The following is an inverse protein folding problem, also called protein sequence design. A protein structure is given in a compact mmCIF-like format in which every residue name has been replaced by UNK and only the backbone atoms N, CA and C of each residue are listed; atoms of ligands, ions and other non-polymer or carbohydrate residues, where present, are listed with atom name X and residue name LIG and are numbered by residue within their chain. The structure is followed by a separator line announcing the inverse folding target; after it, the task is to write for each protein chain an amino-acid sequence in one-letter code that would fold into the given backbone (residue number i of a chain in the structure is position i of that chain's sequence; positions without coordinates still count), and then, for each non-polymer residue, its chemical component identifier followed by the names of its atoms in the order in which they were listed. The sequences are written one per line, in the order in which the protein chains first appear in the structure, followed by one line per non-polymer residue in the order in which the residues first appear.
data_IF_718948311426
#
_entry.id   IF_718948311426
#
_cell.length_a   1.000
_cell.length_b   1.000
_cell.length_c   1.000
_cell.angle_alpha   90.00
_cell.angle_beta   90.00
_cell.angle_gamma   90.00
#
_symmetry.space_group_name_H-M   'P 1'
#
loop_
_entity.id
_entity.type
_entity.pdbx_description
1 polymer ?
#
# COMPACT_ATOMS: atom_id res chain seq x y z
N UNK A 1 -13.78 -23.86 -23.43
CA UNK A 1 -13.73 -24.34 -22.36
C UNK A 1 -11.79 -24.08 -22.30
N UNK A 2 -11.13 -23.40 -21.67
CA UNK A 2 -10.19 -23.30 -21.67
C UNK A 2 -9.73 -23.43 -20.29
N UNK A 3 -9.01 -24.45 -20.13
CA UNK A 3 -8.26 -24.73 -18.57
C UNK A 3 -7.16 -24.21 -18.52
N UNK A 4 -7.06 -22.80 -17.23
CA UNK A 4 -6.18 -22.34 -16.72
C UNK A 4 -5.53 -23.76 -15.91
N UNK A 5 -3.83 -23.78 -16.39
CA UNK A 5 -3.41 -24.54 -15.41
C UNK A 5 -2.92 -23.56 -14.52
N UNK A 6 -3.04 -24.18 -13.36
CA UNK A 6 -3.16 -23.20 -12.15
C UNK A 6 -1.14 -23.65 -11.76
N UNK A 7 -0.28 -22.53 -11.47
CA UNK A 7 0.91 -22.91 -11.32
C UNK A 7 0.98 -23.46 -9.78
N UNK A 8 1.06 -24.28 -9.28
CA UNK A 8 1.78 -25.28 -8.12
C UNK A 8 3.10 -24.43 -7.11
N UNK A 9 3.14 -23.10 -6.68
CA UNK A 9 3.93 -22.87 -5.62
C UNK A 9 4.35 -21.58 -5.58
N UNK A 10 3.03 -20.95 -6.46
CA UNK A 10 3.26 -18.89 -5.50
C UNK A 10 2.77 -19.04 -4.41
N UNK A 11 3.34 -18.40 -3.20
CA UNK A 11 2.55 -17.75 -1.91
C UNK A 11 1.94 -17.10 -2.43
N UNK A 12 0.06 -17.22 -2.09
CA UNK A 12 -0.83 -16.77 -1.86
C UNK A 12 -0.36 -15.44 -0.98
N UNK A 13 -0.28 -14.02 -1.50
CA UNK A 13 0.08 -12.78 -0.87
C UNK A 13 -0.86 -12.21 -0.26
N UNK A 14 -1.33 -12.31 1.31
CA UNK A 14 -2.20 -12.00 2.03
C UNK A 14 -1.92 -10.42 2.28
N UNK A 15 -2.40 -9.63 1.05
CA UNK A 15 -1.97 -8.51 1.63
C UNK A 15 -3.09 -7.87 2.29
N UNK A 16 -3.38 -7.62 3.40
CA UNK A 16 -3.94 -7.19 4.59
C UNK A 16 -4.01 -5.51 4.32
N UNK A 17 -4.74 -5.23 3.59
CA UNK A 17 -5.48 -3.91 3.77
C UNK A 17 -5.68 -2.85 5.03
N UNK A 18 -5.13 -1.84 4.82
CA UNK A 18 -5.54 -0.38 6.21
C UNK A 18 -4.59 -1.09 7.49
N UNK A 19 -3.62 -0.07 8.00
CA UNK A 19 -3.27 0.25 9.06
C UNK A 19 -4.33 1.06 9.58
N UNK A 20 -4.74 0.61 10.78
CA UNK A 20 -6.05 1.84 11.32
C UNK A 20 -5.64 3.40 11.73
N UNK A 21 -6.19 4.22 11.02
CA UNK A 21 -5.84 5.67 10.98
C UNK A 21 -6.53 5.86 12.67
N UNK A 22 -6.90 4.92 13.33
CA UNK A 22 -7.89 4.56 14.30
C UNK A 22 -6.85 6.02 15.37
N UNK A 23 -5.76 5.90 15.85
CA UNK A 23 -4.79 6.93 16.79
C UNK A 23 -4.70 8.04 16.24
N UNK A 24 -4.55 8.69 15.25
CA UNK A 24 -4.29 10.11 14.85
C UNK A 24 -5.39 10.73 14.72
N UNK A 25 -6.83 9.76 14.56
CA UNK A 25 -8.29 10.33 14.27
C UNK A 25 -8.33 10.53 15.96
N UNK A 26 -8.32 9.49 17.00
CA UNK A 26 -8.56 9.69 18.50
C UNK A 26 -7.49 10.62 19.22
N UNK A 27 -6.70 11.28 18.74
CA UNK A 27 -5.68 12.36 19.15
C UNK A 27 -6.21 13.29 18.89
N UNK A 28 -6.48 14.00 17.77
CA UNK A 28 -7.67 14.74 16.81
C UNK A 28 -8.76 15.11 17.76
N UNK A 29 -9.97 13.94 17.54
CA UNK A 29 -11.20 13.94 18.60
C UNK A 29 -10.89 14.56 19.81
N UNK A 30 -10.17 14.14 20.44
CA UNK A 30 -9.58 14.80 22.18
C UNK A 30 -8.41 16.12 22.36
N UNK A 31 -8.32 16.58 20.96
CA UNK A 31 -7.64 17.90 20.78
C UNK A 31 -6.46 17.79 21.21
N UNK A 32 -5.58 16.52 21.23
CA UNK A 32 -4.57 16.29 21.33
C UNK A 32 -3.44 16.37 20.46
N UNK A 33 -1.98 16.50 20.60
CA UNK A 33 -1.36 16.66 19.10
C UNK A 33 -0.93 15.40 18.49
N UNK A 34 -1.07 14.66 17.33
CA UNK A 34 -0.55 14.22 16.55
C UNK A 34 1.04 13.99 16.10
N UNK A 35 1.89 13.18 16.56
CA UNK A 35 3.29 13.12 16.29
C UNK A 35 3.71 13.17 15.18
N UNK A 36 4.61 14.00 15.15
CA UNK A 36 5.44 13.97 13.40
C UNK A 36 5.36 12.66 12.75
N UNK A 37 5.94 12.06 13.64
CA UNK A 37 6.30 10.59 12.79
C UNK A 37 4.97 9.33 12.63
N UNK A 38 4.23 9.63 13.40
CA UNK A 38 2.81 8.57 12.71
C UNK A 38 2.24 9.70 11.16
N UNK A 39 2.57 8.74 10.63
CA UNK A 39 2.38 8.80 8.97
C UNK A 39 0.93 8.70 8.36
N UNK A 40 0.03 8.23 9.58
CA UNK A 40 -1.47 7.93 8.85
C UNK A 40 -2.11 9.66 9.66
N UNK A 41 -3.28 9.86 8.68
CA UNK A 41 -4.21 10.80 8.85
C UNK A 41 -5.13 10.37 9.57
N UNK A 42 -5.87 11.81 10.44
CA UNK A 42 -6.93 11.98 10.77
C UNK A 42 -8.16 12.31 9.86
N UNK A 43 -8.87 11.46 10.44
CA UNK A 43 -10.46 11.54 9.73
C UNK A 43 -11.54 12.16 10.36
N UNK A 44 -11.48 13.16 11.41
CA UNK A 44 -11.74 14.09 11.98
C UNK A 44 -13.04 14.93 10.73
N UNK A 45 -12.38 15.47 10.10
CA UNK A 45 -12.96 16.00 9.11
C UNK A 45 -14.52 15.51 8.34
N UNK A 46 -14.20 14.56 8.09
CA UNK A 46 -15.18 13.21 7.43
C UNK A 46 -15.90 13.22 8.57
N UNK A 47 -15.63 12.57 9.94
CA UNK A 47 -16.62 12.10 11.03
C UNK A 47 -17.33 13.67 11.44
N UNK A 48 -16.95 14.96 11.22
CA UNK A 48 -17.53 15.99 11.84
C UNK A 48 -18.77 16.21 10.79
N UNK A 49 -18.45 15.78 9.42
CA UNK A 49 -18.86 16.93 8.71
C UNK A 49 -18.72 17.60 7.57
N UNK A 50 -17.38 17.90 8.05
CA UNK A 50 -16.87 19.58 7.81
C UNK A 50 -16.43 18.79 6.18
N UNK A 51 -16.12 17.81 5.92
CA UNK A 51 -15.68 17.22 3.84
C UNK A 51 -16.93 15.94 4.19
N UNK A 52 -16.67 15.74 2.56
CA UNK A 52 -17.54 14.54 2.28
C UNK A 52 -16.19 13.42 1.98
N UNK A 53 -15.13 13.47 1.48
CA UNK A 53 -13.86 13.01 1.46
C UNK A 53 -12.90 13.78 1.61
N UNK A 54 -11.46 12.64 1.83
CA UNK A 54 -10.07 13.14 1.82
C UNK A 54 -9.94 13.53 0.50
N UNK A 55 -8.90 14.43 0.50
CA UNK A 55 -7.99 14.87 -0.96
C UNK A 55 -7.52 13.80 -1.54
N UNK A 56 -6.74 12.97 -0.41
CA UNK A 56 -5.55 12.01 -0.64
C UNK A 56 -6.21 10.28 -0.43
N UNK A 57 -7.15 9.86 -1.43
CA UNK A 57 -7.85 8.32 -1.11
C UNK A 57 -7.03 7.39 -1.47
N UNK A 58 -5.47 7.33 -0.81
CA UNK A 58 -4.79 6.53 -1.37
C UNK A 58 -3.90 6.03 0.22
N UNK A 59 -3.84 4.40 0.20
CA UNK A 59 -3.05 3.65 1.36
C UNK A 59 -1.93 3.01 0.97
N UNK A 60 -0.60 3.39 1.32
CA UNK A 60 0.28 2.57 0.90
C UNK A 60 0.62 2.02 2.30
N UNK A 61 1.11 0.96 1.60
CA UNK A 61 1.34 -0.78 2.75
C UNK A 61 2.80 -1.21 2.45
N UNK A 62 2.64 -1.98 3.19
CA UNK A 62 4.11 -2.80 3.21
C UNK A 62 3.76 -4.55 3.60
N UNK A 63 4.45 -5.50 2.91
CA UNK A 63 3.83 -6.45 3.62
C UNK A 63 5.38 -7.38 4.27
N UNK A 64 5.19 -8.09 5.17
CA UNK A 64 6.71 -8.94 5.41
C UNK A 64 6.81 -9.86 4.40
N UNK A 65 6.55 -10.47 3.08
CA UNK A 65 6.56 -10.59 2.45
C UNK A 65 7.32 -10.27 1.18
N UNK A 66 8.50 -9.22 1.34
CA UNK A 66 8.97 -8.47 0.26
C UNK A 66 8.31 -7.75 -0.67
N UNK A 67 7.13 -7.27 -0.73
CA UNK A 67 5.84 -5.96 -0.94
C UNK A 67 5.84 -4.94 -0.21
N UNK A 68 5.98 -3.89 -1.32
CA UNK A 68 5.43 -2.18 -0.78
C UNK A 68 4.08 -2.24 -2.07
N UNK A 69 3.29 -1.52 -1.53
CA UNK A 69 2.01 -1.15 -1.94
C UNK A 69 1.66 0.34 -2.06
N UNK A 70 0.30 0.30 -3.02
CA UNK A 70 -0.34 1.41 -2.80
C UNK A 70 -1.98 0.45 -3.50
N UNK A 71 -2.89 1.51 -2.49
CA UNK A 71 -4.31 1.12 -2.94
C UNK A 71 -4.99 2.21 -2.79
N UNK A 72 -5.89 2.46 -3.87
CA UNK A 72 -7.20 3.46 -4.33
C UNK A 72 -8.29 2.73 -4.02
N UNK A 73 -9.37 3.61 -3.90
CA UNK A 73 -10.56 2.56 -3.99
C UNK A 73 -11.17 2.07 -5.35
N UNK A 74 -10.01 1.95 -5.91
CA UNK A 74 -10.63 0.97 -6.93
C UNK A 74 -9.16 0.22 -7.71
N UNK A 75 -7.68 0.87 -7.57
CA UNK A 75 -6.85 -0.20 -7.99
C UNK A 75 -6.21 -0.50 -6.81
N UNK A 76 -5.26 -1.62 -6.55
CA UNK A 76 -4.54 -2.00 -5.73
C UNK A 76 -2.62 -2.32 -6.58
N UNK A 77 -2.15 -1.76 -6.60
CA UNK A 77 -1.06 -1.98 -6.75
C UNK A 77 0.53 -2.18 -5.68
N UNK A 78 1.30 -3.01 -6.42
CA UNK A 78 2.27 -2.87 -5.96
C UNK A 78 3.62 -3.78 -6.56
N UNK A 79 4.68 -3.47 -5.72
CA UNK A 79 6.09 -3.90 -6.38
C UNK A 79 6.93 -4.92 -5.74
N UNK A 80 7.70 -5.34 -6.19
CA UNK A 80 8.62 -6.06 -5.19
C UNK A 80 9.45 -5.22 -4.41
N UNK A 81 9.79 -5.44 -2.91
CA UNK A 81 10.64 -5.04 -2.25
C UNK A 81 12.16 -5.99 -2.05
N UNK A 82 13.44 -5.50 -2.13
CA UNK A 82 14.09 -5.95 -2.38
C UNK A 82 14.73 -5.76 -0.56
N UNK A 83 14.58 -6.14 0.21
CA UNK A 83 15.08 -5.73 1.67
C UNK A 83 16.71 -5.45 1.92
N UNK A 84 17.01 -6.12 1.26
CA UNK A 84 18.63 -6.23 1.75
C UNK A 84 19.39 -4.74 0.86
N UNK A 85 18.58 -4.28 -0.48
CA UNK A 85 19.16 -3.46 -1.22
C UNK A 85 18.03 -2.29 -0.87
N UNK A 86 16.98 -2.56 -0.16
CA UNK A 86 16.04 -0.74 0.00
C UNK A 86 15.79 -0.42 -1.27
N UNK A 87 15.53 -1.43 -2.31
CA UNK A 87 14.99 -0.47 -3.62
C UNK A 87 13.91 -1.80 -3.94
N UNK A 88 12.84 -0.92 -4.99
CA UNK A 88 11.92 -1.50 -5.34
C UNK A 88 12.08 -1.75 -6.90
N UNK A 89 11.10 -2.82 -7.40
CA UNK A 89 11.35 -3.03 -8.81
C UNK A 89 9.99 -3.30 -9.45
N UNK A 90 10.00 -2.97 -10.65
CA UNK A 90 9.19 -3.56 -11.65
C UNK A 90 9.23 -5.21 -11.86
N UNK A 91 10.05 -5.72 -11.61
CA UNK A 91 9.86 -7.24 -10.99
C UNK A 91 8.77 -7.96 -10.27
N UNK A 92 8.51 -8.85 -10.45
CA UNK A 92 6.76 -9.07 -10.09
C UNK A 92 5.97 -8.04 -9.34
N UNK A 93 6.20 -6.78 -10.51
CA UNK A 93 4.92 -6.01 -10.36
C UNK A 93 3.00 -6.70 -10.05
N UNK A 94 2.33 -6.06 -9.48
CA UNK A 94 1.15 -5.98 -9.33
C UNK A 94 0.04 -5.34 -9.66
N UNK A 95 -0.61 -5.45 -10.18
CA UNK A 95 -2.01 -4.58 -10.53
C UNK A 95 -3.42 -5.37 -10.15
N UNK A 96 -4.50 -5.11 -9.35
CA UNK A 96 -5.75 -5.42 -9.22
C UNK A 96 -6.70 -4.54 -9.42
N UNK A 97 -7.70 -4.43 -10.10
CA UNK A 97 -9.07 -3.70 -10.17
C UNK A 97 -10.21 -4.03 -8.60
N UNK A 98 -9.99 -3.53 -8.03
CA UNK A 98 -10.71 -3.73 -6.53
C UNK A 98 -12.27 -3.89 -6.71
N UNK A 99 -12.95 -2.94 -7.86
CA UNK A 99 -14.17 -2.84 -7.93
C UNK A 99 -14.65 -4.07 -8.91
N UNK A 100 -13.76 -4.56 -9.93
CA UNK A 100 -14.14 -6.10 -11.04
C UNK A 100 -13.66 -7.33 -10.52
N UNK A 101 -12.38 -7.16 -9.47
CA UNK A 101 -11.37 -8.60 -8.71
C UNK A 101 -11.85 -7.91 -7.50
N UNK A 102 -11.89 -7.94 -6.74
CA UNK A 102 -12.13 -7.87 -4.95
C UNK A 102 -11.46 -8.88 -4.34
N UNK A 103 -11.15 -9.67 -5.03
CA UNK A 103 -10.47 -11.07 -4.57
C UNK A 103 -8.82 -11.44 -5.18
N UNK A 104 -8.67 -10.31 -5.77
CA UNK A 104 -7.12 -10.07 -6.35
C UNK A 104 -6.71 -11.28 -7.22
N UNK A 105 -7.91 -11.62 -8.32
CA UNK A 105 -7.40 -12.96 -8.50
C UNK A 105 -6.59 -13.12 -9.59
N UNK A 106 -6.87 -11.70 -10.29
CA UNK A 106 -6.47 -11.49 -11.99
C UNK A 106 -5.33 -10.17 -11.93
N UNK A 107 -4.07 -10.77 -11.94
CA UNK A 107 -3.18 -9.47 -12.11
C UNK A 107 -3.31 -8.93 -13.44
N UNK A 108 -3.49 -8.01 -13.11
CA UNK A 108 -3.83 -6.96 -14.63
C UNK A 108 -2.31 -6.60 -15.42
N UNK A 109 -1.23 -6.39 -14.21
CA UNK A 109 -0.19 -6.25 -14.83
C UNK A 109 0.87 -7.28 -15.44
N UNK A 110 0.68 -8.20 -14.88
CA UNK A 110 0.64 -9.92 -15.87
C UNK A 110 0.64 -9.69 -17.33
N UNK A 111 -0.40 -8.89 -17.63
CA UNK A 111 -0.97 -9.34 -19.03
C UNK A 111 -1.55 -7.52 -20.12
N UNK A 112 -1.16 -6.99 -19.18
CA UNK A 112 -1.43 -5.22 -19.72
C UNK A 112 -0.02 -4.44 -18.75
N UNK A 113 1.48 -4.57 -18.78
CA UNK A 113 1.65 -3.86 -18.37
C UNK A 113 2.00 -2.76 -18.27
N UNK A 114 1.45 -2.02 -19.61
CA UNK A 114 1.44 -0.48 -19.44
C UNK A 114 0.13 0.03 -19.51
N UNK A 115 -0.85 -0.63 -18.57
CA UNK A 115 -1.96 -0.16 -18.19
C UNK A 115 -1.79 0.93 -17.26
N UNK A 116 -2.96 1.65 -17.67
CA UNK A 116 -2.78 3.60 -17.69
C UNK A 116 -2.91 3.69 -15.57
N UNK A 117 -3.57 2.77 -15.21
CA UNK A 117 -3.31 3.09 -13.64
C UNK A 117 -1.87 2.87 -12.89
N UNK A 118 -1.18 2.15 -13.67
CA UNK A 118 0.26 1.69 -13.51
C UNK A 118 1.35 2.93 -13.06
N UNK A 119 1.25 3.95 -14.38
CA UNK A 119 1.85 4.75 -14.46
C UNK A 119 1.44 5.66 -13.10
N UNK A 120 0.36 6.14 -12.58
CA UNK A 120 -0.01 7.23 -11.67
C UNK A 120 0.88 6.72 -10.42
N UNK A 121 -0.52 5.79 -10.48
CA UNK A 121 0.16 4.55 -8.81
C UNK A 121 1.75 3.99 -8.90
N UNK A 122 2.60 3.99 -9.63
CA UNK A 122 3.77 3.69 -9.32
C UNK A 122 4.46 5.15 -9.25
N UNK A 123 4.43 6.38 -9.52
CA UNK A 123 5.16 7.38 -9.28
C UNK A 123 4.06 7.74 -7.86
N UNK A 124 3.18 7.44 -7.50
CA UNK A 124 2.82 7.46 -5.85
C UNK A 124 3.83 6.74 -5.13
N UNK A 125 3.98 5.58 -5.75
CA UNK A 125 4.62 4.57 -4.56
C UNK A 125 6.01 5.10 -4.76
N UNK A 126 7.05 5.68 -5.54
CA UNK A 126 8.34 5.87 -5.93
C UNK A 126 8.52 6.99 -4.86
N UNK A 127 7.55 7.85 -5.00
CA UNK A 127 7.53 9.26 -4.00
C UNK A 127 7.09 8.79 -2.82
N UNK A 128 6.39 8.26 -2.59
CA UNK A 128 5.96 7.71 -0.87
C UNK A 128 7.72 7.12 -0.67
N UNK A 129 7.70 6.04 -1.12
CA UNK A 129 8.92 5.06 -0.60
C UNK A 129 10.19 5.68 -1.06
N UNK A 130 10.87 7.06 -1.60
CA UNK A 130 11.75 8.16 -1.48
C UNK A 130 11.21 8.81 -0.24
N UNK A 131 10.46 9.15 0.34
CA UNK A 131 10.22 10.02 1.15
C UNK A 131 10.14 9.33 3.10
N UNK A 132 10.32 8.43 2.85
CA UNK A 132 10.30 7.37 3.70
C UNK A 132 11.04 7.19 4.70
N UNK A 133 11.16 7.43 6.17
CA UNK A 133 12.83 7.60 7.13
C UNK A 133 13.32 6.50 7.13
N UNK A 134 12.72 5.39 7.00
CA UNK A 134 13.21 3.75 7.61
C UNK A 134 14.64 3.05 6.70
N UNK A 135 14.82 3.99 5.40
CA UNK A 135 15.98 3.66 5.03
C UNK A 135 17.36 4.09 5.50
N UNK A 136 17.20 5.05 6.91
CA UNK A 136 18.06 5.33 7.96
C UNK A 136 18.07 4.49 9.50
N UNK A 137 17.35 4.19 9.79
CA UNK A 137 17.19 3.06 11.15
C UNK A 137 18.11 1.85 11.08
N UNK A 138 19.66 2.19 11.48
CA UNK A 138 20.11 0.83 11.78
C UNK A 138 19.20 -0.19 12.66
N UNK A 139 18.28 -0.78 13.05
CA UNK A 139 17.42 -1.79 13.76
C UNK A 139 18.22 -2.51 14.09
N UNK A 140 19.32 -2.22 15.30
CA UNK A 140 20.23 -3.38 16.04
C UNK A 140 19.02 -3.50 17.13
N UNK A 141 18.58 -4.57 16.77
CA UNK A 141 17.26 -5.86 17.34
C UNK A 141 18.15 -6.26 18.45
N UNK A 142 18.25 -5.41 20.02
CA UNK A 142 18.72 -6.15 21.20
C UNK A 142 18.23 -7.41 21.55
N UNK A 143 18.92 -8.42 21.16
CA UNK A 143 18.22 -9.68 21.77
C UNK A 143 18.83 -9.73 23.22
N UNK A 144 17.44 -9.26 24.06
CA UNK A 144 17.97 -9.87 25.45
C UNK A 144 16.72 -11.34 25.71
#
# INVERSE_FOLDING_TARGET
MRMYAVRKGMPTLEIKWMRPSFMPTMLDLTGQDIPDHVQVRSFVSVLCGETKTLADIHVFNESEIEAVGVGTPRYNFAKQLGRAARSITRDGMRLWDAEQDPYEIDNLAAYDPAHSAIVELEELLDSWHASVPWINIDQTVETS
#
